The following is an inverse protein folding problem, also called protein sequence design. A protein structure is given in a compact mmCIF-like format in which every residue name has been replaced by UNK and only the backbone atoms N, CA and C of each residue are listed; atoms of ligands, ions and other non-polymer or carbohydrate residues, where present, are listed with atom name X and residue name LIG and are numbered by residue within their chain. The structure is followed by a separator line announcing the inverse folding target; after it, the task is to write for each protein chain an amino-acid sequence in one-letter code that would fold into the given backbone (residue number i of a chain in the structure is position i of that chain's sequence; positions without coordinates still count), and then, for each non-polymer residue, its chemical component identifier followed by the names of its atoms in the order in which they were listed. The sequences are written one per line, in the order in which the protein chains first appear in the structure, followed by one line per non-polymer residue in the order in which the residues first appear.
data_IF_146512060680
#
_entry.id   IF_146512060680
#
_cell.length_a   1.000
_cell.length_b   1.000
_cell.length_c   1.000
_cell.angle_alpha   90.00
_cell.angle_beta   90.00
_cell.angle_gamma   90.00
#
_symmetry.space_group_name_H-M   'P 1'
#
loop_
_entity.id
_entity.type
_entity.pdbx_description
1 polymer ?
#
# COMPACT_ATOMS: atom_id res chain seq x y z
N UNK A 1 31.62 33.11 -62.38
CA UNK A 1 30.67 33.84 -61.21
C UNK A 1 30.43 33.29 -60.58
N UNK A 2 31.31 32.71 -59.00
CA UNK A 2 30.54 31.70 -57.99
C UNK A 2 29.59 32.17 -57.23
N UNK A 3 28.19 31.80 -57.36
CA UNK A 3 27.43 32.24 -56.06
C UNK A 3 27.01 31.02 -55.41
N UNK A 4 27.77 31.50 -54.20
CA UNK A 4 27.28 31.14 -52.87
C UNK A 4 27.10 29.76 -52.54
N UNK A 5 27.63 29.24 -51.84
CA UNK A 5 27.34 28.43 -51.45
C UNK A 5 27.45 28.72 -49.59
N UNK A 6 27.40 29.46 -49.20
CA UNK A 6 27.45 30.30 -47.59
C UNK A 6 25.96 29.89 -47.20
N UNK A 7 24.89 29.50 -47.44
CA UNK A 7 23.34 29.92 -47.19
C UNK A 7 23.33 28.37 -45.98
N UNK A 8 24.14 27.45 -46.90
CA UNK A 8 22.94 26.35 -45.57
C UNK A 8 23.97 26.04 -44.80
N UNK A 9 25.37 26.22 -44.71
CA UNK A 9 26.43 25.89 -43.88
C UNK A 9 25.74 26.49 -42.67
N UNK A 10 26.16 28.22 -42.81
CA UNK A 10 25.69 28.74 -41.63
C UNK A 10 24.47 29.01 -40.64
N UNK A 11 23.34 28.00 -41.80
CA UNK A 11 21.98 27.33 -41.01
C UNK A 11 22.12 26.32 -40.02
N UNK A 12 22.68 25.44 -40.73
CA UNK A 12 23.00 24.24 -39.79
C UNK A 12 24.08 24.74 -38.41
N UNK A 13 24.95 25.69 -38.98
CA UNK A 13 25.96 25.74 -37.51
C UNK A 13 24.58 26.18 -36.66
N UNK A 14 23.69 27.28 -36.82
CA UNK A 14 22.50 28.38 -35.90
C UNK A 14 21.81 27.04 -35.60
N UNK A 15 21.42 26.23 -35.84
CA UNK A 15 20.78 25.47 -35.62
C UNK A 15 21.21 24.22 -34.80
N UNK A 16 22.09 23.89 -34.76
CA UNK A 16 23.21 22.89 -34.28
C UNK A 16 23.38 23.91 -32.90
N UNK A 17 23.82 25.72 -32.86
CA UNK A 17 24.20 26.30 -32.01
C UNK A 17 22.77 26.15 -30.96
N UNK A 18 22.00 26.32 -31.09
CA UNK A 18 20.38 26.40 -30.45
C UNK A 18 20.05 25.25 -29.93
N UNK A 19 20.01 23.67 -30.95
CA UNK A 19 20.17 22.75 -29.98
C UNK A 19 21.08 22.27 -28.72
N UNK A 20 22.36 22.55 -29.10
CA UNK A 20 23.26 22.40 -28.00
C UNK A 20 23.17 23.42 -26.65
N UNK A 21 22.67 25.01 -27.08
CA UNK A 21 22.02 25.70 -25.48
C UNK A 21 20.86 25.10 -25.44
N UNK A 22 19.57 24.31 -25.68
CA UNK A 22 18.76 23.64 -25.31
C UNK A 22 18.94 22.36 -24.16
N UNK A 23 19.79 21.84 -24.86
CA UNK A 23 20.63 20.67 -24.33
C UNK A 23 21.21 21.17 -22.66
N UNK A 24 21.81 21.57 -22.78
CA UNK A 24 22.80 22.76 -21.92
C UNK A 24 21.74 23.55 -20.67
N UNK A 25 21.00 23.70 -21.28
CA UNK A 25 19.49 24.15 -20.46
C UNK A 25 19.09 23.53 -19.46
N UNK A 26 18.63 21.77 -20.18
CA UNK A 26 18.34 21.10 -19.71
C UNK A 26 19.32 20.14 -19.07
N UNK A 27 20.26 19.86 -19.11
CA UNK A 27 21.37 19.48 -18.61
C UNK A 27 21.61 20.40 -17.24
N UNK A 28 21.89 21.71 -17.14
CA UNK A 28 21.86 22.72 -16.27
C UNK A 28 20.45 22.39 -15.07
N UNK A 29 19.09 21.98 -15.44
CA UNK A 29 17.89 21.92 -14.52
C UNK A 29 17.82 20.19 -14.53
N UNK A 30 18.85 19.64 -14.61
CA UNK A 30 18.48 17.64 -14.22
C UNK A 30 17.49 17.50 -14.80
N UNK A 31 17.25 17.90 -15.94
CA UNK A 31 16.78 16.77 -17.05
C UNK A 31 17.09 16.19 -18.22
N UNK A 32 17.75 15.34 -17.27
CA UNK A 32 18.95 14.46 -18.24
C UNK A 32 18.37 14.18 -19.75
N UNK A 33 17.26 13.10 -19.26
CA UNK A 33 16.66 12.38 -20.61
C UNK A 33 16.18 13.77 -21.74
N UNK A 34 15.95 14.15 -21.46
CA UNK A 34 15.58 15.45 -22.28
C UNK A 34 17.05 15.64 -22.99
N UNK A 35 17.83 16.13 -22.05
CA UNK A 35 19.49 16.97 -22.28
C UNK A 35 20.02 15.51 -23.45
N UNK A 36 20.38 14.03 -23.43
CA UNK A 36 20.31 13.14 -24.08
C UNK A 36 19.83 13.19 -25.43
N UNK A 37 18.03 12.95 -24.82
CA UNK A 37 17.55 13.04 -26.34
C UNK A 37 18.20 14.63 -27.65
N UNK A 38 18.34 15.93 -27.25
CA UNK A 38 18.95 16.79 -27.76
C UNK A 38 20.21 16.80 -28.36
N UNK A 39 21.26 16.08 -27.38
CA UNK A 39 22.09 15.69 -28.22
C UNK A 39 22.75 14.87 -28.83
N UNK A 40 21.52 13.71 -28.87
CA UNK A 40 21.19 13.01 -29.74
C UNK A 40 20.88 13.33 -31.38
N UNK A 41 19.95 14.55 -31.47
CA UNK A 41 20.04 15.51 -32.22
C UNK A 41 21.05 16.15 -33.22
N UNK A 42 21.74 16.93 -32.11
CA UNK A 42 23.22 17.40 -32.29
C UNK A 42 24.01 16.24 -33.54
N UNK A 43 24.05 15.34 -32.37
CA UNK A 43 24.96 14.44 -32.75
C UNK A 43 24.27 13.65 -34.46
N UNK A 44 23.28 13.53 -34.81
CA UNK A 44 22.79 13.05 -35.58
C UNK A 44 23.36 14.20 -37.23
N UNK A 45 23.30 15.64 -36.68
CA UNK A 45 23.65 16.71 -37.71
C UNK A 45 25.25 16.80 -37.97
N UNK A 46 26.23 16.60 -36.76
CA UNK A 46 27.38 16.57 -36.52
C UNK A 46 27.55 15.15 -35.78
N UNK A 47 28.06 14.22 -36.59
CA UNK A 47 28.68 13.55 -35.37
C UNK A 47 29.98 13.22 -34.97
N UNK A 48 30.63 14.30 -35.79
CA UNK A 48 32.11 14.80 -34.86
C UNK A 48 31.92 15.09 -33.73
N UNK A 49 30.84 16.35 -33.10
CA UNK A 49 30.64 17.22 -32.33
C UNK A 49 31.17 15.97 -30.43
N UNK A 50 32.28 16.77 -30.66
CA UNK A 50 33.14 15.80 -29.10
C UNK A 50 32.59 16.47 -28.09
N UNK A 51 31.63 17.91 -27.87
CA UNK A 51 31.07 18.34 -26.52
C UNK A 51 30.21 17.52 -26.59
N UNK A 52 29.35 18.06 -27.10
CA UNK A 52 27.74 16.87 -27.64
C UNK A 52 27.61 15.64 -27.21
N UNK A 53 29.05 14.56 -27.98
CA UNK A 53 28.97 13.83 -27.60
C UNK A 53 29.81 13.14 -25.75
N UNK A 54 30.43 14.32 -25.34
CA UNK A 54 31.01 14.07 -24.18
C UNK A 54 29.86 14.41 -22.89
N UNK A 55 29.03 15.66 -23.15
CA UNK A 55 27.69 15.58 -22.19
C UNK A 55 26.76 14.59 -22.61
N UNK A 56 26.35 14.05 -23.53
CA UNK A 56 25.27 13.25 -23.86
C UNK A 56 26.02 11.99 -22.62
N UNK A 57 27.36 11.57 -22.98
CA UNK A 57 27.27 10.30 -22.09
C UNK A 57 27.26 10.32 -20.27
N UNK A 58 27.65 11.82 -20.25
CA UNK A 58 27.72 12.19 -18.79
C UNK A 58 26.22 11.94 -18.08
N UNK A 59 25.56 12.71 -19.11
CA UNK A 59 23.78 12.47 -18.79
C UNK A 59 23.54 10.79 -18.55
N UNK A 60 24.20 10.55 -19.54
CA UNK A 60 23.22 9.00 -19.76
C UNK A 60 24.17 8.21 -18.62
N UNK A 61 25.17 8.52 -17.88
CA UNK A 61 25.77 7.54 -16.79
C UNK A 61 24.91 7.96 -15.47
N UNK A 62 24.77 9.46 -15.50
CA UNK A 62 23.75 9.98 -14.63
C UNK A 62 22.13 9.26 -14.31
N UNK A 63 21.56 9.25 -15.65
CA UNK A 63 20.27 8.14 -15.53
C UNK A 63 20.15 6.86 -15.21
N UNK A 64 21.54 5.71 -15.71
CA UNK A 64 22.01 4.45 -15.57
C UNK A 64 22.43 4.41 -14.04
N UNK A 65 23.05 5.79 -13.12
CA UNK A 65 22.62 5.03 -11.82
C UNK A 65 21.52 4.96 -11.21
N UNK A 66 21.59 6.28 -11.68
CA UNK A 66 19.54 6.42 -10.77
C UNK A 66 18.82 5.53 -10.87
N UNK A 67 18.54 4.79 -12.59
CA UNK A 67 17.68 3.67 -12.05
C UNK A 67 17.93 2.51 -11.54
N UNK A 68 19.72 2.32 -11.33
CA UNK A 68 20.13 1.08 -10.49
C UNK A 68 19.81 1.32 -8.64
N UNK A 69 20.18 2.77 -8.47
CA UNK A 69 19.73 2.93 -7.05
C UNK A 69 18.20 2.99 -7.24
N UNK A 70 17.41 3.26 -8.18
CA UNK A 70 15.91 2.98 -8.00
C UNK A 70 15.09 1.37 -7.84
N UNK A 71 15.92 0.53 -8.85
CA UNK A 71 15.83 -1.11 -8.88
C UNK A 71 16.50 -1.29 -7.43
N UNK A 72 17.30 -1.09 -7.08
CA UNK A 72 17.80 -1.64 -5.42
C UNK A 72 17.06 -1.23 -4.19
N UNK A 73 16.57 0.08 -4.38
CA UNK A 73 14.99 0.59 -3.85
C UNK A 73 13.83 -0.25 -3.64
N UNK A 74 13.44 -0.50 -5.39
CA UNK A 74 12.52 -1.97 -5.44
C UNK A 74 12.93 -3.25 -4.59
N UNK A 75 14.09 -3.78 -4.99
CA UNK A 75 14.56 -4.50 -4.15
C UNK A 75 14.25 -5.00 -2.77
N UNK A 76 14.60 -3.36 -2.35
CA UNK A 76 14.82 -3.23 -0.78
C UNK A 76 12.94 -3.02 0.14
N UNK A 77 12.34 -2.66 -0.92
CA UNK A 77 10.65 -2.91 -0.72
C UNK A 77 10.31 -4.29 -0.70
N UNK A 78 10.60 -5.22 -1.68
CA UNK A 78 10.64 -6.46 -1.43
C UNK A 78 11.09 -7.46 -0.54
N UNK A 79 12.07 -7.23 0.31
CA UNK A 79 12.88 -7.52 0.98
C UNK A 79 12.49 -6.80 2.44
N UNK A 80 11.33 -6.42 2.24
CA UNK A 80 10.75 -5.34 3.57
C UNK A 80 11.77 -4.09 4.41
N UNK A 81 12.93 -3.74 3.56
CA UNK A 81 13.74 -2.97 4.61
C UNK A 81 13.46 -1.24 3.96
N UNK A 82 12.40 -1.52 4.50
CA UNK A 82 11.78 0.18 4.36
C UNK A 82 12.77 1.32 4.04
N UNK A 83 13.65 1.47 5.37
CA UNK A 83 14.83 2.72 5.39
C UNK A 83 15.78 2.40 4.37
N UNK A 84 15.90 1.21 4.13
CA UNK A 84 17.05 1.13 3.39
C UNK A 84 16.93 1.71 1.58
N UNK A 85 15.15 1.47 1.35
CA UNK A 85 14.79 1.60 0.33
C UNK A 85 14.46 3.21 0.14
N UNK A 86 14.17 4.16 1.08
CA UNK A 86 13.67 5.53 1.56
C UNK A 86 15.47 5.80 1.03
N UNK A 87 16.62 5.49 1.75
CA UNK A 87 17.57 6.19 1.61
C UNK A 87 17.78 6.09 -0.16
N UNK A 88 17.94 4.26 -0.36
CA UNK A 88 18.07 4.41 -2.11
C UNK A 88 17.44 5.44 -2.95
N UNK A 89 15.96 5.92 -3.05
CA UNK A 89 15.17 6.69 -3.90
C UNK A 89 15.60 7.80 -3.02
N UNK A 90 15.78 8.73 -2.20
CA UNK A 90 16.62 9.97 -2.01
C UNK A 90 18.03 10.09 -2.64
N UNK A 91 19.08 9.32 -2.96
CA UNK A 91 20.12 8.66 -3.29
C UNK A 91 19.33 9.15 -4.72
N UNK A 92 18.83 8.88 -5.62
CA UNK A 92 18.20 8.65 -6.58
C UNK A 92 17.63 9.88 -6.98
N UNK A 93 16.81 10.57 -6.47
CA UNK A 93 16.35 11.90 -6.69
C UNK A 93 17.16 13.00 -6.39
N UNK A 94 18.39 12.69 -5.65
CA UNK A 94 19.49 14.02 -5.32
C UNK A 94 20.27 13.48 -7.05
N UNK A 95 20.44 12.29 -7.48
CA UNK A 95 21.44 12.35 -8.43
C UNK A 95 20.37 12.90 -9.74
N UNK A 96 19.08 12.48 -10.04
CA UNK A 96 18.28 12.96 -11.12
C UNK A 96 17.32 13.30 -11.12
N UNK A 97 17.11 14.40 -10.48
CA UNK A 97 16.34 15.54 -9.68
C UNK A 97 14.84 15.65 -10.62
N UNK A 98 15.39 15.98 -12.06
CA UNK A 98 14.48 15.65 -13.06
C UNK A 98 13.98 14.12 -13.39
N UNK A 99 14.19 13.33 -12.60
CA UNK A 99 13.81 11.82 -13.01
C UNK A 99 12.19 11.78 -13.38
N UNK A 100 11.79 11.37 -14.41
CA UNK A 100 10.30 10.92 -14.63
C UNK A 100 9.97 10.30 -13.62
N UNK A 101 10.39 9.20 -13.24
CA UNK A 101 10.08 8.22 -11.97
C UNK A 101 10.23 8.67 -10.52
N UNK A 102 9.65 10.42 -10.52
CA UNK A 102 9.84 11.30 -9.24
C UNK A 102 10.08 10.39 -7.67
N UNK A 103 10.81 10.28 -6.97
CA UNK A 103 11.07 9.83 -6.18
C UNK A 103 9.83 10.37 -4.86
N UNK A 104 9.38 11.53 -5.04
CA UNK A 104 8.17 12.09 -4.21
C UNK A 104 7.11 10.79 -4.48
N UNK A 105 7.11 10.20 -5.51
CA UNK A 105 5.82 9.11 -5.81
C UNK A 105 6.43 7.48 -4.54
N UNK A 106 7.50 7.28 -4.85
CA UNK A 106 8.32 6.42 -4.08
C UNK A 106 8.11 6.41 -3.02
N UNK A 107 8.35 7.67 -2.64
CA UNK A 107 8.09 7.80 -0.92
C UNK A 107 7.07 8.02 -0.69
N UNK A 108 5.67 8.10 -1.31
CA UNK A 108 4.25 8.26 -0.77
C UNK A 108 4.12 6.60 -1.19
N UNK A 109 4.47 5.99 -1.75
CA UNK A 109 4.84 4.19 -1.67
C UNK A 109 4.85 3.46 -0.60
N UNK A 110 5.81 4.10 -0.08
CA UNK A 110 6.49 3.90 1.00
C UNK A 110 5.66 3.98 2.20
N UNK A 111 5.46 5.01 2.33
CA UNK A 111 4.75 5.26 3.26
C UNK A 111 2.99 4.58 3.42
N UNK A 112 2.65 4.26 2.31
CA UNK A 112 1.47 3.64 1.90
C UNK A 112 1.70 2.71 2.43
N UNK A 113 2.67 1.37 2.23
CA UNK A 113 2.97 0.22 2.17
C UNK A 113 3.45 0.05 3.45
N UNK A 114 3.83 0.58 4.36
CA UNK A 114 4.62 1.21 5.89
C UNK A 114 3.22 0.64 6.70
N UNK A 115 1.59 2.37 6.32
CA UNK A 115 0.60 1.67 6.76
C UNK A 115 -0.26 0.76 6.84
N UNK A 116 -0.23 -0.12 5.37
CA UNK A 116 -0.88 -1.23 5.43
C UNK A 116 -0.17 -2.32 5.92
N UNK A 117 1.38 -2.23 6.18
CA UNK A 117 1.31 -3.61 7.07
C UNK A 117 1.05 -3.41 8.44
N UNK A 118 1.45 -2.16 8.89
CA UNK A 118 0.95 -1.92 10.11
C UNK A 118 -0.81 -2.25 10.66
N UNK A 119 -1.52 -2.21 9.42
CA UNK A 119 -2.79 -2.78 9.53
C UNK A 119 -3.25 -3.77 9.76
N UNK A 120 -2.56 -4.78 8.60
CA UNK A 120 -2.54 -5.94 8.67
C UNK A 120 -1.58 -6.97 9.92
N UNK A 121 -0.90 -6.14 10.14
CA UNK A 121 -0.13 -7.14 11.41
C UNK A 121 -0.77 -6.43 12.87
N UNK A 122 -1.62 -5.54 13.46
CA UNK A 122 -3.01 -5.33 13.91
C UNK A 122 -4.19 -6.44 13.52
N UNK A 123 -4.28 -6.51 12.32
CA UNK A 123 -5.35 -7.25 11.89
C UNK A 123 -4.97 -9.22 12.28
N UNK A 124 -3.29 -9.26 12.17
CA UNK A 124 -3.43 -10.11 12.31
C UNK A 124 -2.82 -10.92 14.09
N UNK A 125 -2.11 -10.08 14.80
CA UNK A 125 -2.26 -9.86 16.38
C UNK A 125 -3.80 -10.28 16.12
N UNK A 126 -4.67 -9.38 16.35
CA UNK A 126 -6.42 -9.63 17.11
C UNK A 126 -6.55 -11.02 16.59
N UNK A 127 -6.54 -11.35 15.59
CA UNK A 127 -6.79 -12.88 14.79
C UNK A 127 -5.97 -14.18 15.76
N UNK A 128 -4.67 -13.96 15.87
CA UNK A 128 -4.09 -14.91 16.93
C UNK A 128 -4.30 -15.20 17.57
N UNK A 129 -4.84 -14.13 18.62
CA UNK A 129 -5.64 -14.55 20.12
C UNK A 129 -6.72 -14.56 20.30
N UNK A 130 -7.43 -14.58 18.61
CA UNK A 130 -8.80 -15.26 18.50
C UNK A 130 -8.89 -16.43 18.17
N UNK A 131 -7.55 -16.93 17.50
CA UNK A 131 -7.53 -18.59 17.01
C UNK A 131 -7.48 -19.46 18.59
N UNK A 132 -6.06 -18.47 19.17
CA UNK A 132 -5.74 -19.43 20.02
C UNK A 132 -6.99 -19.81 21.31
N UNK A 133 -7.50 -18.62 21.47
CA UNK A 133 -8.87 -19.11 22.46
C UNK A 133 -9.55 -19.64 22.29
N UNK A 134 -9.78 -20.11 20.21
CA UNK A 134 -10.85 -20.97 19.99
C UNK A 134 -10.07 -22.48 20.15
N UNK A 135 -8.88 -22.52 19.90
CA UNK A 135 -8.28 -23.83 20.30
C UNK A 135 -7.77 -24.08 21.87
N UNK A 136 -8.23 -23.23 22.40
CA UNK A 136 -7.78 -23.43 23.91
C UNK A 136 -9.93 -24.13 24.65
N UNK A 137 -10.52 -23.11 23.92
CA UNK A 137 -12.20 -23.57 23.61
C UNK A 137 -12.43 -25.06 23.48
N UNK A 138 -11.94 -25.29 22.53
CA UNK A 138 -12.23 -26.71 21.76
C UNK A 138 -11.36 -27.75 22.17
N UNK A 139 -10.36 -27.87 23.08
CA UNK A 139 -9.79 -28.74 23.60
C UNK A 139 -10.44 -29.05 25.08
N UNK A 140 -11.00 -28.90 25.46
CA UNK A 140 -12.32 -28.51 26.64
C UNK A 140 -11.21 -28.67 28.20
N UNK A 141 -10.23 -28.04 27.94
CA UNK A 141 -9.41 -27.20 28.94
C UNK A 141 -10.54 -27.10 30.33
N UNK A 142 -10.72 -27.76 31.43
CA UNK A 142 -12.10 -26.95 32.34
C UNK A 142 -11.16 -25.39 32.48
N UNK A 143 -11.50 -24.88 31.76
CA UNK A 143 -11.22 -23.16 31.91
C UNK A 143 -12.69 -22.78 32.69
N UNK A 144 -12.48 -22.23 33.95
CA UNK A 144 -13.03 -21.64 34.50
C UNK A 144 -14.04 -20.34 33.46
N UNK A 145 -15.20 -20.33 33.62
CA UNK A 145 -15.76 -18.49 32.87
C UNK A 145 -15.08 -17.58 32.81
N UNK A 146 -14.02 -17.61 34.47
CA UNK A 146 -13.64 -16.50 34.45
C UNK A 146 -12.08 -16.86 33.50
N UNK A 147 -11.66 -18.01 33.55
CA UNK A 147 -11.01 -17.61 32.31
C UNK A 147 -10.95 -17.20 30.66
N UNK A 148 -12.22 -17.66 30.38
CA UNK A 148 -12.41 -17.07 29.15
C UNK A 148 -13.18 -15.91 29.42
N UNK A 149 -13.58 -15.49 29.97
CA UNK A 149 -14.17 -13.85 29.82
C UNK A 149 -12.73 -13.17 30.19
N UNK A 150 -11.65 -13.41 30.67
CA UNK A 150 -10.31 -12.66 30.87
C UNK A 150 -9.67 -12.46 30.04
N UNK A 151 -9.58 -13.52 29.08
CA UNK A 151 -8.91 -13.96 27.63
C UNK A 151 -9.73 -13.48 26.57
N UNK A 152 -10.93 -13.04 26.50
CA UNK A 152 -11.90 -12.50 25.84
C UNK A 152 -12.10 -10.76 26.14
N UNK A 153 -11.38 -10.56 27.42
CA UNK A 153 -11.71 -8.94 27.69
C UNK A 153 -10.34 -8.59 27.36
N UNK A 154 -8.92 -9.91 27.43
CA UNK A 154 -7.75 -9.29 26.39
C UNK A 154 -8.20 -8.62 24.75
N UNK A 155 -8.94 -9.02 24.28
CA UNK A 155 -9.17 -9.19 23.06
C UNK A 155 -9.44 -7.55 22.91
N UNK A 156 -10.67 -7.07 23.60
CA UNK A 156 -10.88 -6.26 23.36
C UNK A 156 -10.56 -4.56 23.53
N UNK A 157 -9.37 -4.45 23.73
CA UNK A 157 -8.61 -2.89 23.52
C UNK A 157 -7.81 -2.93 21.90
N UNK A 158 -7.39 -4.40 21.69
CA UNK A 158 -7.05 -4.52 20.03
C UNK A 158 -7.94 -4.64 18.97
N UNK A 159 -9.22 -5.30 19.76
CA UNK A 159 -10.44 -4.88 18.33
C UNK A 159 -10.78 -3.47 18.36
N UNK A 160 -10.76 -2.50 19.58
CA UNK A 160 -10.99 -1.37 19.44
C UNK A 160 -9.88 -0.51 18.70
N UNK A 161 -8.48 -0.50 18.93
CA UNK A 161 -7.37 -0.13 18.01
C UNK A 161 -7.71 -0.55 16.32
N UNK A 162 -8.07 -1.95 16.38
CA UNK A 162 -8.32 -2.38 14.96
C UNK A 162 -9.46 -1.44 14.17
N UNK A 163 -10.68 -1.32 14.71
CA UNK A 163 -11.86 -0.73 14.38
C UNK A 163 -11.87 0.82 14.12
N UNK A 164 -10.78 1.45 15.20
CA UNK A 164 -10.52 2.88 14.98
C UNK A 164 -9.79 2.90 13.43
N UNK A 165 -8.62 2.16 13.31
CA UNK A 165 -8.19 2.55 12.07
C UNK A 165 -8.69 1.96 10.86
N UNK A 166 -9.52 0.97 10.92
CA UNK A 166 -10.39 0.70 9.79
C UNK A 166 -11.68 1.43 9.26
N UNK A 167 -12.04 2.09 9.71
CA UNK A 167 -12.79 3.42 9.81
C UNK A 167 -11.92 4.67 9.54
N UNK A 168 -10.64 4.38 10.08
CA UNK A 168 -9.98 5.87 8.93
C UNK A 168 -9.20 5.43 7.53
N UNK A 169 -9.96 6.55 6.96
CA UNK A 169 -9.72 6.08 5.08
C UNK A 169 -8.84 5.90 4.95
N UNK A 170 -7.89 6.82 5.21
CA UNK A 170 -6.28 7.06 4.59
C UNK A 170 -5.66 5.45 4.61
N UNK A 171 -5.56 4.59 5.29
CA UNK A 171 -5.45 3.50 5.12
C UNK A 171 -6.27 2.12 3.68
N UNK A 172 -7.54 2.91 4.09
CA UNK A 172 -8.49 1.62 3.32
C UNK A 172 -8.58 2.20 1.54
N UNK A 173 -7.50 2.96 0.54
CA UNK A 173 -7.36 3.37 -0.23
C UNK A 173 -5.64 3.82 -0.68
N UNK A 174 -4.95 2.97 -0.34
CA UNK A 174 -3.32 3.27 -1.57
C UNK A 174 -4.08 3.47 -2.55
N UNK A 175 -3.00 4.59 -3.03
CA UNK A 175 -3.34 5.09 -4.50
C UNK A 175 -1.79 4.78 -5.05
N UNK A 176 -0.54 4.61 -4.47
CA UNK A 176 0.43 4.08 -5.35
C UNK A 176 0.37 2.53 -5.95
N UNK A 177 0.73 2.00 -7.31
CA UNK A 177 0.57 0.95 -7.43
C UNK A 177 1.01 -0.19 -7.14
N UNK A 178 2.36 -0.30 -6.25
CA UNK A 178 2.49 -0.99 -5.19
C UNK A 178 1.93 -1.45 -4.11
N UNK A 179 1.15 -0.24 -3.45
CA UNK A 179 0.60 -0.65 -2.54
C UNK A 179 -0.91 -1.20 -2.48
N UNK A 180 -1.33 -0.29 -4.32
CA UNK A 180 -2.24 -1.29 -4.45
C UNK A 180 -2.48 -2.78 -5.05
N UNK A 181 -1.69 -3.36 -4.92
CA UNK A 181 -0.73 -4.33 -5.48
C UNK A 181 -0.74 -5.57 -4.42
N UNK A 182 -0.22 -4.67 -3.48
CA UNK A 182 0.18 -5.53 -1.91
C UNK A 182 -0.88 -5.61 -1.18
N UNK A 183 -2.23 -4.39 -1.05
CA UNK A 183 -3.70 -4.74 -0.54
C UNK A 183 -4.41 -5.81 -1.48
N UNK A 184 -4.27 -5.72 -2.90
CA UNK A 184 -4.99 -6.84 -3.73
C UNK A 184 -4.68 -8.07 -3.67
N UNK A 185 -3.16 -8.54 -2.84
CA UNK A 185 -2.77 -9.62 -2.76
C UNK A 185 -2.79 -10.29 -1.07
N UNK A 186 -3.24 -9.18 -0.27
CA UNK A 186 -3.83 -9.54 0.83
C UNK A 186 -5.63 -9.38 1.23
N UNK A 187 -6.36 -9.10 0.28
CA UNK A 187 -7.26 -8.88 0.06
C UNK A 187 -8.70 -10.18 0.90
N UNK A 188 -8.02 -11.01 0.15
CA UNK A 188 -8.93 -12.51 0.44
C UNK A 188 -8.93 -12.75 1.86
N UNK A 189 -7.67 -12.82 2.49
CA UNK A 189 -7.22 -13.02 3.90
C UNK A 189 -7.60 -11.79 4.59
N UNK A 190 -7.76 -10.69 4.11
CA UNK A 190 -8.33 -9.90 5.47
C UNK A 190 -9.93 -9.76 5.41
N UNK A 191 -10.48 -10.49 4.27
CA UNK A 191 -11.86 -10.30 3.83
C UNK A 191 -12.17 -11.60 5.06
N UNK A 192 -11.31 -12.92 5.09
CA UNK A 192 -11.68 -14.09 5.53
C UNK A 192 -11.50 -13.84 7.27
N UNK A 193 -10.39 -12.98 7.61
CA UNK A 193 -10.24 -12.84 9.02
C UNK A 193 -11.15 -11.84 9.10
N UNK A 194 -11.87 -10.29 8.89
CA UNK A 194 -12.10 -9.41 9.42
C UNK A 194 -13.55 -10.12 9.42
N UNK A 195 -14.38 -11.13 8.29
CA UNK A 195 -15.58 -11.59 8.37
C UNK A 195 -16.24 -13.05 9.14
N UNK A 196 -14.84 -13.16 9.94
CA UNK A 196 -14.88 -14.46 11.13
C UNK A 196 -15.03 -13.22 12.34
N UNK A 197 -14.19 -12.05 12.34
CA UNK A 197 -14.40 -11.17 13.79
C UNK A 197 -15.52 -10.51 13.73
N UNK A 198 -15.80 -10.29 12.89
CA UNK A 198 -17.14 -9.65 12.83
C UNK A 198 -18.28 -10.95 13.54
N UNK A 199 -18.49 -12.00 12.78
CA UNK A 199 -19.56 -13.12 13.24
C UNK A 199 -19.44 -12.98 14.58
N UNK A 200 -18.33 -13.35 15.12
CA UNK A 200 -17.80 -13.13 16.82
C UNK A 200 -18.12 -11.79 17.60
N UNK A 201 -18.36 -10.91 16.83
CA UNK A 201 -18.48 -9.50 17.57
C UNK A 201 -17.21 -9.12 18.05
N UNK A 202 -16.04 -9.75 17.82
CA UNK A 202 -14.98 -8.92 18.21
C UNK A 202 -14.64 -7.74 16.82
N UNK A 203 -15.35 -7.58 16.39
CA UNK A 203 -15.26 -6.56 15.24
C UNK A 203 -16.71 -6.01 15.42
N UNK A 204 -16.49 -4.64 15.18
CA UNK A 204 -17.74 -3.86 14.75
C UNK A 204 -18.73 -4.54 13.70
N UNK A 205 -20.09 -4.20 12.97
CA UNK A 205 -20.55 -4.62 11.69
C UNK A 205 -21.88 -3.97 11.87
N UNK A 206 -22.09 -3.13 10.76
CA UNK A 206 -22.87 -1.85 10.72
C UNK A 206 -23.25 -0.93 11.64
N UNK A 207 -24.27 -0.68 12.16
CA UNK A 207 -23.95 0.63 13.65
C UNK A 207 -23.39 0.16 14.57
N UNK A 208 -23.16 -0.87 14.90
CA UNK A 208 -22.81 -1.81 15.93
C UNK A 208 -20.99 -0.74 16.72
N UNK A 209 -21.35 -0.92 17.82
CA UNK A 209 -19.89 -0.33 18.69
C UNK A 209 -20.19 -1.29 19.67
N UNK A 210 -18.72 -0.99 20.50
CA UNK A 210 -18.08 -1.68 21.42
C UNK A 210 -18.78 -1.03 22.86
N UNK A 211 -19.77 -0.95 23.55
CA UNK A 211 -20.28 -0.49 24.96
C UNK A 211 -19.31 -1.26 26.06
N UNK A 212 -17.78 -1.20 26.13
CA UNK A 212 -16.75 -1.66 27.05
C UNK A 212 -16.39 -2.93 27.21
N UNK A 213 -15.71 -3.27 27.71
CA UNK A 213 -15.08 -4.57 27.89
C UNK A 213 -16.38 -5.91 28.35
N UNK A 214 -17.05 -5.48 29.13
CA UNK A 214 -18.55 -6.40 29.85
C UNK A 214 -19.31 -6.89 28.66
N UNK A 215 -19.75 -5.25 28.16
CA UNK A 215 -20.95 -6.03 27.26
C UNK A 215 -19.93 -6.48 26.04
N UNK A 216 -18.84 -6.10 25.35
CA UNK A 216 -17.76 -7.12 24.26
C UNK A 216 -17.67 -8.60 24.91
N UNK A 217 -17.89 -8.80 26.97
CA UNK A 217 -17.50 -9.92 26.54
C UNK A 217 -18.93 -11.02 26.40
N UNK A 218 -20.19 -10.59 26.85
CA UNK A 218 -21.35 -10.78 26.45
C UNK A 218 -21.53 -11.28 24.76
N UNK A 219 -21.26 -10.27 24.41
CA UNK A 219 -21.62 -10.23 22.56
C UNK A 219 -20.84 -11.49 22.02
N UNK A 220 -19.33 -11.72 22.59
CA UNK A 220 -18.39 -12.65 21.65
C UNK A 220 -19.01 -13.84 22.58
N UNK A 221 -19.28 -14.09 23.71
CA UNK A 221 -19.71 -15.42 24.32
C UNK A 221 -21.27 -15.31 23.33
N UNK A 222 -22.18 -14.69 23.12
CA UNK A 222 -23.47 -14.81 22.75
C UNK A 222 -23.20 -15.44 21.46
N UNK A 223 -22.54 -15.14 20.76
CA UNK A 223 -21.86 -15.53 18.63
C UNK A 223 -21.39 -17.04 19.39
N UNK A 224 -20.44 -17.51 20.24
CA UNK A 224 -19.57 -18.88 20.54
C UNK A 224 -21.03 -19.40 20.71
N UNK A 225 -22.33 -19.27 21.62
CA UNK A 225 -22.80 -20.00 21.87
C UNK A 225 -24.39 -20.20 20.33
N UNK A 226 -24.03 -19.22 19.82
CA UNK A 226 -25.09 -19.32 18.90
C UNK A 226 -24.48 -20.22 17.22
N UNK A 227 -23.51 -20.08 17.22
CA UNK A 227 -22.72 -20.43 15.83
C UNK A 227 -21.69 -21.55 16.23
N UNK A 228 -21.44 -21.73 17.30
CA UNK A 228 -19.86 -22.60 18.02
C UNK A 228 -18.84 -21.74 17.29
N UNK A 229 -17.73 -22.73 17.44
CA UNK A 229 -16.21 -22.59 17.19
C UNK A 229 -16.02 -22.85 15.65
N UNK A 230 -16.69 -23.37 14.64
CA UNK A 230 -16.53 -23.55 13.67
C UNK A 230 -16.70 -22.88 12.81
N UNK A 231 -16.04 -21.39 12.36
CA UNK A 231 -16.62 -20.69 11.21
C UNK A 231 -16.54 -21.18 10.08
N UNK A 232 -17.47 -20.90 9.03
CA UNK A 232 -17.87 -21.38 7.99
C UNK A 232 -18.20 -20.15 7.15
N UNK A 233 -17.28 -19.65 6.27
CA UNK A 233 -16.50 -18.34 5.66
C UNK A 233 -18.08 -18.40 4.23
N UNK A 234 -18.61 -19.48 3.81
CA UNK A 234 -19.64 -19.50 2.72
C UNK A 234 -20.99 -19.26 3.53
N UNK A 235 -20.74 -19.18 4.57
CA UNK A 235 -22.23 -19.19 5.16
C UNK A 235 -22.67 -17.59 6.00
N UNK A 236 -21.37 -17.01 6.24
CA UNK A 236 -20.78 -15.69 6.48
C UNK A 236 -22.20 -14.64 6.84
N UNK A 237 -22.77 -14.31 4.98
CA UNK A 237 -24.07 -13.87 5.26
C UNK A 237 -25.01 -14.02 6.25
N UNK A 238 -25.39 -15.62 6.09
CA UNK A 238 -26.36 -15.71 7.52
C UNK A 238 -25.78 -15.86 8.79
N UNK A 239 -24.71 -15.50 9.10
CA UNK A 239 -24.25 -15.41 10.47
C UNK A 239 -24.56 -13.56 10.81
N UNK A 240 -23.54 -12.77 9.94
CA UNK A 240 -24.10 -11.37 9.71
C UNK A 240 -25.63 -11.13 9.88
N UNK A 241 -26.52 -11.80 8.84
CA UNK A 241 -27.97 -11.16 9.80
C UNK A 241 -27.97 -11.49 10.83
N UNK A 242 -27.88 -12.46 11.33
CA UNK A 242 -28.48 -13.67 12.47
C UNK A 242 -27.98 -11.96 13.95
N UNK A 243 -26.69 -11.22 13.72
CA UNK A 243 -25.94 -10.49 15.00
C UNK A 243 -27.11 -9.71 15.47
N UNK A 244 -27.92 -9.01 15.05
CA UNK A 244 -29.15 -8.16 16.02
C UNK A 244 -29.81 -9.06 16.35
N UNK A 245 -30.46 -10.48 16.16
CA UNK A 245 -31.16 -10.65 16.91
C UNK A 245 -29.96 -11.47 18.09
N UNK A 246 -28.69 -11.90 18.01
CA UNK A 246 -27.73 -12.50 18.89
C UNK A 246 -27.82 -11.24 20.10
N UNK A 247 -27.72 -10.01 19.39
CA UNK A 247 -28.00 -8.90 20.58
C UNK A 247 -29.05 -8.68 20.96
N UNK A 248 -30.15 -8.69 20.38
CA UNK A 248 -31.23 -8.50 20.95
C UNK A 248 -32.21 -9.44 20.77
N UNK A 249 -32.49 -10.67 21.91
CA UNK A 249 -33.13 -11.61 21.29
C UNK A 249 -34.40 -11.43 21.05
N UNK A 250 -35.13 -10.61 21.80
CA UNK A 250 -36.72 -10.19 21.40
C UNK A 250 -36.91 -9.72 20.73
N UNK A 251 -36.14 -9.17 19.14
CA UNK A 251 -36.29 -8.46 18.21
C UNK A 251 -36.47 -9.83 17.58
N UNK A 252 -36.29 -11.02 17.76
CA UNK A 252 -36.73 -12.25 16.53
C UNK A 252 -38.16 -12.73 16.57
N UNK A 253 -38.82 -11.95 17.40
CA UNK A 253 -40.60 -11.79 17.07
C UNK A 253 -40.95 -11.15 15.77
N UNK A 254 -39.93 -10.09 15.52
CA UNK A 254 -40.30 -9.32 13.74
C UNK A 254 -39.68 -10.14 13.27
N UNK A 255 -38.43 -11.03 12.87
CA UNK A 255 -37.97 -11.59 12.19
C UNK A 255 -38.38 -12.15 10.79
N UNK A 256 -40.11 -12.44 11.20
CA UNK A 256 -40.95 -13.47 10.22
C UNK A 256 -41.88 -11.99 9.53
N UNK A 257 -41.37 -11.45 8.97
CA UNK A 257 -42.03 -10.51 7.74
C UNK A 257 -41.40 -10.25 6.80
N UNK A 258 -41.15 -11.31 5.81
CA UNK A 258 -40.56 -11.43 4.79
C UNK A 258 -40.17 -13.00 4.02
N UNK A 259 -41.80 -13.13 3.89
CA UNK A 259 -41.84 -14.08 2.78
C UNK A 259 -42.15 -13.34 1.72
N UNK A 260 -41.52 -12.91 0.86
CA UNK A 260 -41.82 -12.89 -0.42
C UNK A 260 -40.61 -13.55 -1.70
#
# INVERSE_FOLDING_TARGET
MVLSGCGDDDVHDAQEQKLMDEADRDLGSGRYDHAVEIYNKVLVMNPSHENARYKRKESQKIIDLANRLIAQGDEAIAAHKMDEALDLFGKAADLYPGNPDHAIKRNKALFEIDHLQYYLDCLTELNTKWQKIKKDLKHGSKLSSEYIDAAIRELYPLAQQFADMDVNLTIKWPSSPEAIALMKSKQEQIDYIKTELMVYQILPHGYFQFDGPDSFIIHVSSSIKAFGLDFQYERKNEYLLELPFIRNPELKKFSKSGKH
#
